data_IF_715000705403
#
_entry.id   IF_715000705403
#
_cell.length_a   1.000
_cell.length_b   1.000
_cell.length_c   1.000
_cell.angle_alpha   90.00
_cell.angle_beta   90.00
_cell.angle_gamma   90.00
#
_symmetry.space_group_name_H-M   'P 1'
#
loop_
_entity.id
_entity.type
_entity.pdbx_description
1 polymer ?
#
# COMPACT_ATOMS: atom_id res chain seq x y z
N UNK A 1 34.73 -5.85 16.50
CA UNK A 1 33.59 -5.43 16.11
C UNK A 1 33.12 -6.30 14.49
N UNK A 2 32.36 -7.28 15.16
CA UNK A 2 30.99 -7.51 15.18
C UNK A 2 29.82 -6.96 14.32
N UNK A 3 29.22 -8.04 14.62
CA UNK A 3 27.75 -7.80 13.46
C UNK A 3 27.58 -9.22 13.16
N UNK A 4 27.27 -9.97 14.26
CA UNK A 4 25.23 -10.25 14.63
C UNK A 4 24.82 -11.42 13.82
N UNK A 5 24.91 -12.79 13.62
CA UNK A 5 24.29 -13.44 13.22
C UNK A 5 22.56 -13.34 13.45
N UNK A 6 21.56 -13.46 12.52
CA UNK A 6 19.98 -13.37 12.73
C UNK A 6 19.56 -14.70 12.54
N UNK A 7 19.03 -15.22 13.71
CA UNK A 7 18.69 -16.64 13.79
C UNK A 7 16.89 -16.41 13.78
N UNK A 8 16.00 -17.17 12.48
CA UNK A 8 14.85 -16.92 12.69
C UNK A 8 14.20 -18.14 13.12
N UNK A 9 13.91 -18.41 14.29
CA UNK A 9 13.22 -19.34 15.25
C UNK A 9 11.62 -19.63 14.79
N UNK A 10 11.28 -20.38 13.84
CA UNK A 10 10.71 -21.45 13.43
C UNK A 10 9.45 -21.80 14.21
N UNK A 11 8.61 -21.10 14.97
CA UNK A 11 7.57 -21.44 16.05
C UNK A 11 6.09 -21.82 15.28
N UNK A 12 6.28 -23.58 15.04
CA UNK A 12 4.81 -24.11 14.82
C UNK A 12 3.81 -23.92 15.92
N UNK A 13 2.78 -22.99 15.63
CA UNK A 13 1.21 -23.74 16.97
C UNK A 13 0.88 -24.93 16.09
N UNK A 14 0.35 -25.85 16.95
CA UNK A 14 -0.50 -26.73 16.42
C UNK A 14 -1.96 -26.37 17.43
N UNK A 15 -2.86 -26.55 16.53
CA UNK A 15 -4.64 -26.22 16.90
C UNK A 15 -5.15 -27.72 17.10
N UNK A 16 -5.39 -27.57 18.74
CA UNK A 16 -5.95 -29.11 19.31
C UNK A 16 -7.65 -29.02 18.70
N UNK A 17 -8.35 -29.47 18.28
CA UNK A 17 -9.68 -29.39 18.37
C UNK A 17 -10.16 -30.19 19.65
N UNK A 18 -11.59 -29.73 20.24
CA UNK A 18 -12.00 -30.42 21.14
C UNK A 18 -13.88 -30.31 20.69
N UNK A 19 -13.95 -31.77 20.51
CA UNK A 19 -15.77 -32.04 20.36
C UNK A 19 -16.61 -31.63 21.15
N UNK A 20 -17.53 -29.94 20.76
CA UNK A 20 -18.40 -30.20 22.10
C UNK A 20 -19.65 -31.07 21.81
N UNK A 21 -19.98 -32.02 22.22
CA UNK A 21 -21.34 -32.54 21.98
C UNK A 21 -22.65 -31.59 22.80
N UNK A 22 -23.38 -31.03 22.36
CA UNK A 22 -24.47 -30.62 22.55
C UNK A 22 -25.56 -31.66 22.76
N UNK A 23 -26.62 -31.81 24.00
CA UNK A 23 -27.63 -32.39 24.08
C UNK A 23 -28.49 -31.56 24.87
N UNK A 24 -29.61 -31.15 24.22
CA UNK A 24 -30.86 -31.29 24.25
C UNK A 24 -31.66 -32.33 24.60
N UNK A 25 -32.75 -32.29 25.35
CA UNK A 25 -33.62 -31.87 25.46
C UNK A 25 -35.07 -31.36 26.40
N UNK A 26 -35.46 -30.20 26.22
CA UNK A 26 -37.26 -30.68 26.58
C UNK A 26 -38.03 -29.60 26.71
N UNK A 27 -39.45 -30.06 25.59
CA UNK A 27 -40.32 -28.88 25.78
C UNK A 27 -41.30 -28.95 26.92
N UNK A 28 -41.30 -28.37 27.37
CA UNK A 28 -42.66 -28.14 28.52
C UNK A 28 -44.35 -27.82 27.59
N UNK A 29 -44.68 -28.97 27.86
CA UNK A 29 -46.20 -28.59 27.66
C UNK A 29 -47.35 -28.67 28.82
N UNK A 30 -48.14 -27.44 28.48
CA UNK A 30 -48.41 -26.73 29.68
C UNK A 30 -50.22 -27.67 29.78
N UNK A 31 -50.60 -28.19 30.62
CA UNK A 31 -52.02 -28.67 31.26
C UNK A 31 -52.70 -27.70 32.11
N UNK A 32 -53.72 -26.65 31.78
CA UNK A 32 -54.54 -25.81 32.53
C UNK A 32 -55.08 -26.73 33.56
N UNK A 33 -55.23 -26.65 35.01
CA UNK A 33 -56.52 -26.82 35.36
C UNK A 33 -57.71 -25.62 35.70
N UNK A 34 -58.60 -25.80 35.56
CA UNK A 34 -60.24 -25.28 35.99
C UNK A 34 -61.13 -26.06 36.06
N UNK A 35 -61.83 -25.69 37.12
CA UNK A 35 -63.45 -26.42 37.28
C UNK A 35 -64.38 -26.14 37.20
N UNK A 36 -65.22 -26.35 36.94
CA UNK A 36 -66.99 -26.08 37.20
C UNK A 36 -67.52 -27.83 36.90
N UNK A 37 -68.16 -28.18 38.29
CA UNK A 37 -69.63 -27.69 39.14
C UNK A 37 -70.98 -28.87 38.37
N UNK A 38 -71.41 -29.24 39.57
CA UNK A 38 -72.56 -30.04 39.16
C UNK A 38 -73.49 -29.17 38.97
N UNK A 39 -74.61 -29.64 38.51
CA UNK A 39 -75.96 -30.14 39.37
C UNK A 39 -76.76 -31.13 38.89
N UNK A 40 -77.84 -31.32 40.15
CA UNK A 40 -79.04 -31.86 40.10
C UNK A 40 -79.55 -33.02 38.92
N UNK A 41 -80.16 -34.08 39.49
CA UNK A 41 -81.02 -34.81 39.30
C UNK A 41 -82.50 -34.46 38.73
N UNK A 42 -83.42 -34.66 38.26
CA UNK A 42 -84.80 -35.45 37.84
C UNK A 42 -85.24 -36.42 37.94
N UNK A 43 -86.38 -36.53 38.97
CA UNK A 43 -86.88 -38.09 38.35
C UNK A 43 -87.78 -38.46 37.78
N UNK A 44 -88.03 -39.65 37.62
CA UNK A 44 -88.82 -40.61 36.53
C UNK A 44 -89.93 -41.65 37.51
N UNK A 45 -90.73 -42.18 37.00
CA UNK A 45 -91.74 -42.76 38.03
C UNK A 45 -92.57 -43.98 37.60
N UNK A 46 -93.13 -45.16 37.33
CA UNK A 46 -93.81 -46.14 37.19
C UNK A 46 -93.92 -46.80 38.88
N UNK A 47 -95.05 -47.00 39.09
CA UNK A 47 -96.49 -47.58 38.76
C UNK A 47 -96.18 -49.03 39.84
N UNK A 48 -96.82 -49.26 40.90
CA UNK A 48 -97.14 -50.63 41.06
C UNK A 48 -98.08 -51.45 40.77
N UNK A 49 -98.12 -52.76 41.07
CA UNK A 49 -99.62 -53.30 42.24
C UNK A 49 -99.07 -53.31 43.13
N UNK A 50 -100.24 -54.10 44.02
CA UNK A 50 -100.31 -54.14 45.42
C UNK A 50 -101.46 -55.57 45.50
N UNK A 51 -101.21 -56.37 46.82
CA UNK A 51 -100.20 -56.80 47.55
C UNK A 51 -100.77 -58.57 47.69
N UNK A 52 -99.71 -58.82 48.58
CA UNK A 52 -99.50 -60.26 49.51
C UNK A 52 -99.02 -59.81 50.86
N UNK A 53 -99.68 -60.65 52.07
CA UNK A 53 -99.05 -60.59 52.95
C UNK A 53 -97.96 -60.27 53.48
N UNK A 54 -97.84 -59.47 54.88
CA UNK A 54 -97.07 -59.40 55.53
C UNK A 54 -95.89 -60.15 56.73
N UNK A 55 -95.01 -60.88 56.64
CA UNK A 55 -95.05 -61.27 57.93
C UNK A 55 -93.62 -60.85 58.71
N UNK A 56 -93.98 -59.84 59.68
CA UNK A 56 -93.00 -58.88 60.49
C UNK A 56 -92.01 -59.87 61.44
N UNK A 57 -91.59 -60.70 61.72
CA UNK A 57 -90.59 -61.43 62.00
C UNK A 57 -89.22 -61.57 61.20
N UNK A 58 -89.18 -61.85 59.87
CA UNK A 58 -88.02 -61.72 59.12
C UNK A 58 -87.29 -60.65 58.57
N UNK A 59 -88.40 -59.47 58.86
CA UNK A 59 -87.87 -58.13 58.70
C UNK A 59 -86.78 -57.74 60.07
N UNK A 60 -86.93 -58.46 60.82
CA UNK A 60 -86.04 -58.24 62.14
C UNK A 60 -84.60 -58.01 61.99
N UNK A 61 -84.35 -59.60 61.37
CA UNK A 61 -83.11 -60.25 61.41
C UNK A 61 -82.55 -59.29 60.02
N UNK A 62 -83.09 -59.30 59.15
CA UNK A 62 -82.53 -58.53 57.82
C UNK A 62 -82.13 -56.89 58.29
N UNK A 63 -82.76 -56.64 58.52
CA UNK A 63 -82.59 -54.65 59.24
C UNK A 63 -81.56 -55.34 60.64
N UNK A 64 -80.81 -56.01 61.53
CA UNK A 64 -79.66 -56.06 61.78
C UNK A 64 -78.47 -56.50 61.03
N UNK A 65 -78.48 -57.42 60.10
CA UNK A 65 -77.22 -57.55 58.70
C UNK A 65 -77.23 -55.93 58.22
N UNK A 66 -78.29 -55.57 57.96
CA UNK A 66 -78.17 -54.17 56.83
C UNK A 66 -78.33 -53.23 57.79
N UNK A 67 -77.72 -53.17 59.49
CA UNK A 67 -76.95 -52.18 59.99
C UNK A 67 -75.49 -52.17 60.18
N UNK A 68 -75.22 -53.61 60.35
CA UNK A 68 -73.63 -54.31 60.39
C UNK A 68 -72.89 -53.99 59.28
N UNK A 69 -73.67 -54.83 58.35
CA UNK A 69 -72.93 -54.15 56.69
C UNK A 69 -72.74 -52.85 56.43
N UNK A 70 -73.77 -51.86 56.68
CA UNK A 70 -73.74 -50.47 57.00
C UNK A 70 -72.62 -49.62 57.87
N UNK A 71 -72.68 -50.55 58.72
CA UNK A 71 -71.49 -50.05 59.79
C UNK A 71 -69.89 -50.52 58.97
N UNK A 72 -70.00 -51.65 58.42
CA UNK A 72 -68.24 -51.95 57.48
C UNK A 72 -68.18 -51.17 56.65
N UNK A 73 -69.46 -51.09 55.45
CA UNK A 73 -69.36 -49.95 54.73
C UNK A 73 -68.82 -48.36 55.24
N UNK A 74 -69.36 -48.22 56.26
CA UNK A 74 -68.69 -46.89 56.56
C UNK A 74 -67.50 -46.65 57.14
N UNK A 75 -66.60 -48.01 57.77
CA UNK A 75 -65.45 -48.31 58.38
C UNK A 75 -64.75 -48.02 56.99
N UNK A 76 -64.88 -48.49 56.10
CA UNK A 76 -64.09 -48.76 54.83
C UNK A 76 -64.18 -47.73 54.18
N UNK A 77 -65.15 -46.81 54.42
CA UNK A 77 -65.86 -45.37 53.33
C UNK A 77 -64.76 -44.39 54.07
N UNK A 78 -64.63 -44.83 55.72
CA UNK A 78 -63.70 -43.92 56.51
C UNK A 78 -61.76 -44.15 56.52
N UNK A 79 -62.07 -45.43 56.27
CA UNK A 79 -60.50 -45.52 55.99
C UNK A 79 -59.98 -45.30 54.56
N UNK A 80 -61.04 -45.31 53.50
CA UNK A 80 -60.59 -44.98 52.54
C UNK A 80 -60.37 -43.06 52.52
N UNK A 81 -61.36 -42.49 53.45
CA UNK A 81 -61.01 -41.16 53.11
C UNK A 81 -60.49 -40.40 54.17
N UNK A 82 -59.74 -41.40 54.85
CA UNK A 82 -58.34 -40.98 55.64
C UNK A 82 -57.46 -41.41 55.17
N UNK A 83 -56.94 -42.37 53.90
CA UNK A 83 -56.53 -42.62 52.57
C UNK A 83 -56.18 -41.26 52.02
N UNK A 84 -57.57 -41.00 51.52
CA UNK A 84 -57.34 -39.59 50.70
C UNK A 84 -56.82 -38.35 51.26
N UNK A 85 -57.21 -38.30 52.26
CA UNK A 85 -56.54 -37.31 53.25
C UNK A 85 -55.00 -37.21 53.37
N UNK A 86 -54.74 -38.44 53.32
CA UNK A 86 -53.13 -38.33 53.80
C UNK A 86 -52.50 -38.32 51.90
N UNK A 87 -52.89 -39.02 51.18
CA UNK A 87 -52.74 -38.20 49.87
C UNK A 87 -53.02 -36.70 49.06
N UNK A 88 -54.45 -35.96 50.00
CA UNK A 88 -53.94 -34.98 49.88
C UNK A 88 -53.00 -33.98 50.27
N UNK A 89 -52.66 -34.15 51.42
CA UNK A 89 -51.61 -33.78 51.87
C UNK A 89 -50.24 -33.68 51.57
N UNK A 90 -49.98 -35.28 51.24
CA UNK A 90 -48.86 -35.47 50.49
C UNK A 90 -48.56 -34.55 48.92
N UNK A 91 -49.76 -34.32 48.33
CA UNK A 91 -49.50 -33.54 47.27
C UNK A 91 -49.16 -32.01 47.19
N UNK A 92 -50.32 -31.67 48.70
CA UNK A 92 -50.17 -30.32 48.77
C UNK A 92 -48.30 -29.97 49.22
N UNK A 93 -48.03 -30.93 50.21
CA UNK A 93 -46.49 -31.25 50.64
C UNK A 93 -45.99 -31.10 49.14
N UNK A 94 -46.18 -31.87 47.88
CA UNK A 94 -45.31 -32.27 47.13
C UNK A 94 -45.06 -30.37 46.21
N UNK A 95 -46.71 -30.07 46.05
CA UNK A 95 -46.94 -28.80 45.64
C UNK A 95 -45.95 -27.41 45.85
N UNK A 96 -46.18 -27.49 47.55
CA UNK A 96 -45.36 -26.19 48.20
C UNK A 96 -43.74 -26.55 48.09
N UNK A 97 -43.54 -27.91 47.94
CA UNK A 97 -41.69 -28.16 47.57
C UNK A 97 -41.43 -27.81 46.25
N UNK A 98 -42.47 -27.84 45.26
CA UNK A 98 -42.14 -27.60 43.98
C UNK A 98 -42.69 -25.90 43.77
N UNK A 99 -43.27 -25.32 43.97
CA UNK A 99 -43.06 -24.08 44.54
C UNK A 99 -42.00 -23.46 45.20
N UNK A 100 -41.63 -23.65 45.92
CA UNK A 100 -40.28 -23.91 46.49
C UNK A 100 -39.26 -23.97 45.87
N UNK A 101 -38.56 -24.91 44.94
CA UNK A 101 -37.76 -25.43 43.94
C UNK A 101 -37.75 -24.49 42.73
N UNK A 102 -39.39 -23.76 42.17
CA UNK A 102 -39.45 -23.22 40.93
C UNK A 102 -39.03 -21.60 41.70
N UNK A 103 -38.95 -20.71 43.24
CA UNK A 103 -38.63 -19.93 43.22
C UNK A 103 -37.08 -20.12 43.39
N UNK A 104 -36.60 -20.77 44.02
CA UNK A 104 -35.03 -21.12 43.77
C UNK A 104 -34.34 -21.12 42.79
N UNK A 105 -35.47 -21.94 41.85
CA UNK A 105 -34.51 -21.82 40.44
C UNK A 105 -34.40 -20.74 39.75
N UNK A 106 -35.94 -19.56 40.31
CA UNK A 106 -35.87 -18.17 39.44
C UNK A 106 -34.95 -17.43 40.04
N UNK A 107 -34.50 -17.49 41.16
CA UNK A 107 -33.55 -16.65 41.69
C UNK A 107 -32.02 -16.72 41.25
N UNK A 108 -32.13 -18.33 41.38
CA UNK A 108 -30.86 -18.58 40.53
C UNK A 108 -30.77 -18.10 39.04
N UNK A 109 -31.92 -18.39 38.31
CA UNK A 109 -31.94 -17.74 37.41
C UNK A 109 -31.75 -16.00 36.89
N UNK A 110 -32.14 -15.34 37.75
CA UNK A 110 -31.79 -14.04 38.37
C UNK A 110 -30.42 -13.61 38.76
N UNK A 111 -29.69 -14.57 39.04
CA UNK A 111 -28.53 -14.28 39.44
C UNK A 111 -27.23 -14.94 38.35
N UNK A 112 -28.01 -15.57 37.27
CA UNK A 112 -27.13 -15.74 36.34
C UNK A 112 -26.10 -14.38 35.95
N UNK A 113 -25.13 -14.53 35.14
CA UNK A 113 -23.79 -13.67 34.77
C UNK A 113 -24.44 -12.46 33.61
N UNK A 114 -25.29 -11.70 33.50
CA UNK A 114 -25.71 -11.09 33.08
C UNK A 114 -24.81 -9.95 32.90
N UNK A 115 -24.66 -9.23 34.49
CA UNK A 115 -23.67 -7.84 34.90
C UNK A 115 -22.00 -8.34 34.35
N UNK A 116 -22.10 -9.85 34.20
CA UNK A 116 -21.04 -9.83 33.42
C UNK A 116 -20.19 -9.52 31.81
N UNK A 117 -21.36 -10.18 31.32
CA UNK A 117 -21.49 -9.85 30.05
C UNK A 117 -22.23 -7.93 29.20
N UNK A 118 -22.39 -8.00 30.45
CA UNK A 118 -23.01 -6.44 30.38
C UNK A 118 -21.48 -5.39 30.23
N UNK A 119 -20.71 -6.44 31.01
CA UNK A 119 -18.94 -5.40 31.29
C UNK A 119 -18.43 -5.92 30.22
N UNK A 120 -18.05 -6.68 29.73
CA UNK A 120 -17.24 -6.89 29.22
C UNK A 120 -17.83 -6.71 27.31
N UNK A 121 -19.00 -6.61 27.20
CA UNK A 121 -19.63 -5.47 26.04
C UNK A 121 -19.67 -4.30 26.18
N UNK A 122 -19.60 -3.10 27.36
CA UNK A 122 -18.83 -2.17 27.50
C UNK A 122 -17.54 -1.68 27.38
N UNK A 123 -16.54 -2.47 27.50
CA UNK A 123 -15.24 -2.92 27.30
C UNK A 123 -15.33 -3.04 25.65
N UNK A 124 -16.04 -4.16 25.24
CA UNK A 124 -15.88 -4.08 24.03
C UNK A 124 -16.11 -2.49 23.22
N UNK A 125 -17.32 -2.22 23.37
CA UNK A 125 -17.39 -0.90 22.87
C UNK A 125 -16.34 0.16 22.65
N UNK A 126 -15.83 0.17 24.28
CA UNK A 126 -15.02 1.43 24.13
C UNK A 126 -13.43 0.90 23.54
N UNK A 127 -13.30 -0.41 23.26
CA UNK A 127 -12.58 -0.78 22.68
C UNK A 127 -12.84 -0.76 21.35
N UNK A 128 -13.97 -0.54 20.55
CA UNK A 128 -14.02 -0.01 19.21
C UNK A 128 -13.84 1.33 18.74
N UNK A 129 -14.38 2.44 19.90
CA UNK A 129 -14.73 3.71 19.89
C UNK A 129 -13.04 4.30 20.13
N UNK A 130 -12.44 3.71 20.27
CA UNK A 130 -10.84 3.93 20.76
C UNK A 130 -9.75 3.32 19.56
N UNK A 131 -10.59 2.30 18.76
CA UNK A 131 -9.81 1.99 17.21
C UNK A 131 -10.56 2.28 16.35
N UNK A 132 -11.99 3.16 16.69
CA UNK A 132 -12.38 4.03 15.55
C UNK A 132 -11.56 5.54 15.30
N UNK A 133 -11.18 5.84 16.53
CA UNK A 133 -10.43 6.84 17.04
C UNK A 133 -8.84 6.80 16.42
N UNK A 134 -8.48 5.98 16.61
CA UNK A 134 -7.31 5.43 16.38
C UNK A 134 -6.65 5.41 14.98
N UNK A 135 -7.82 4.76 13.83
CA UNK A 135 -7.66 4.82 12.42
C UNK A 135 -8.45 5.77 11.43
N UNK A 136 -9.32 6.74 12.35
CA UNK A 136 -9.54 8.27 11.81
C UNK A 136 -8.16 8.85 12.17
N UNK A 137 -7.49 8.69 13.55
CA UNK A 137 -6.30 9.53 13.35
C UNK A 137 -5.32 9.09 12.50
N UNK A 138 -4.88 7.83 12.24
CA UNK A 138 -4.11 7.31 11.53
C UNK A 138 -4.13 8.00 9.87
N UNK A 139 -5.34 7.64 9.33
CA UNK A 139 -5.78 8.42 8.34
C UNK A 139 -5.80 9.66 8.04
N UNK A 140 -5.68 10.87 9.23
CA UNK A 140 -5.43 12.01 9.19
C UNK A 140 -3.90 12.19 8.99
N UNK A 141 -3.09 11.95 9.75
CA UNK A 141 -1.61 11.60 9.73
C UNK A 141 -0.97 10.83 9.03
N UNK A 142 -1.95 10.14 7.93
CA UNK A 142 -1.17 10.03 6.53
C UNK A 142 -1.41 10.93 5.17
N UNK A 143 -2.76 11.79 5.53
CA UNK A 143 -3.20 12.82 5.03
C UNK A 143 -1.68 13.89 5.10
N UNK A 144 -1.53 14.26 6.16
CA UNK A 144 -0.36 14.99 6.70
C UNK A 144 0.68 14.69 6.27
N UNK A 145 1.56 13.89 6.25
CA UNK A 145 2.32 12.98 5.60
C UNK A 145 2.26 13.44 3.98
N UNK A 146 1.49 13.22 3.73
CA UNK A 146 1.36 13.19 2.00
C UNK A 146 1.40 14.60 1.20
N UNK A 147 0.73 15.33 2.00
CA UNK A 147 0.88 16.57 2.12
C UNK A 147 2.35 17.64 2.39
N UNK A 148 2.91 16.83 3.29
CA UNK A 148 4.61 17.73 3.65
C UNK A 148 5.34 16.81 2.28
N UNK A 149 5.19 15.59 1.88
CA UNK A 149 5.81 14.65 1.00
C UNK A 149 5.71 16.01 -0.27
N UNK A 150 4.34 16.19 -0.88
CA UNK A 150 4.27 17.14 -1.88
C UNK A 150 5.40 18.58 -1.52
N UNK A 151 5.21 19.07 -0.42
CA UNK A 151 5.43 20.05 -0.21
C UNK A 151 7.65 20.00 -0.21
N UNK A 152 7.82 19.22 0.53
CA UNK A 152 9.29 18.81 0.04
C UNK A 152 9.57 18.22 -1.52
N UNK A 153 8.60 17.87 -1.90
CA UNK A 153 9.05 17.68 -3.62
C UNK A 153 9.33 19.22 -4.15
N UNK A 154 8.31 19.66 -4.37
CA UNK A 154 7.96 21.28 -4.67
C UNK A 154 9.01 21.77 -4.12
N UNK A 155 9.69 21.98 -2.40
CA UNK A 155 11.29 23.01 -2.27
C UNK A 155 12.40 22.03 -2.90
N UNK A 156 12.71 20.65 -3.00
CA UNK A 156 13.41 20.42 -3.65
C UNK A 156 13.28 20.89 -5.19
N UNK A 157 12.52 21.26 -5.87
CA UNK A 157 12.38 21.42 -7.51
C UNK A 157 12.93 22.76 -7.56
N UNK A 158 12.07 23.39 -6.63
CA UNK A 158 12.55 25.10 -6.26
C UNK A 158 14.48 25.09 -5.96
N UNK A 159 14.61 24.11 -5.15
CA UNK A 159 16.13 24.51 -4.74
C UNK A 159 17.05 23.87 -5.89
N UNK A 160 16.74 23.30 -6.76
CA UNK A 160 17.49 22.39 -7.87
C UNK A 160 17.43 23.67 -9.55
N UNK A 161 16.21 23.95 -9.28
CA UNK A 161 15.81 25.72 -10.30
C UNK A 161 16.95 26.60 -9.84
N UNK A 162 17.17 26.72 -8.61
CA UNK A 162 17.84 28.32 -7.94
C UNK A 162 19.11 27.20 -7.95
N UNK A 163 19.65 26.12 -7.55
CA UNK A 163 21.25 25.95 -8.28
C UNK A 163 21.51 25.89 -9.89
N UNK A 164 20.89 25.44 -10.47
CA UNK A 164 20.63 25.66 -11.83
C UNK A 164 20.92 27.71 -12.37
N UNK A 165 20.58 28.33 -11.88
CA UNK A 165 19.92 29.46 -12.11
C UNK A 165 21.31 30.32 -11.55
N UNK A 166 21.81 30.15 -10.75
CA UNK A 166 23.10 30.46 -10.03
C UNK A 166 24.42 30.02 -10.65
N UNK A 167 24.26 28.49 -11.22
CA UNK A 167 25.46 27.90 -11.94
C UNK A 167 25.33 28.88 -13.36
N UNK A 168 24.47 28.98 -14.04
CA UNK A 168 24.25 29.69 -14.71
C UNK A 168 24.59 31.33 -15.17
N UNK A 169 24.25 32.24 -13.74
CA UNK A 169 25.20 33.12 -13.48
C UNK A 169 26.52 33.44 -12.85
N UNK A 170 26.84 32.24 -12.02
CA UNK A 170 28.34 31.86 -11.98
C UNK A 170 29.09 31.92 -13.56
N UNK A 171 28.51 30.53 -14.49
CA UNK A 171 29.29 30.87 -16.22
C UNK A 171 29.36 32.19 -16.64
N UNK A 172 27.78 33.14 -16.43
CA UNK A 172 27.98 34.09 -17.22
C UNK A 172 28.93 35.26 -16.67
N UNK A 173 29.15 35.62 -15.50
CA UNK A 173 29.86 36.02 -14.81
C UNK A 173 31.81 35.63 -14.96
N UNK A 174 31.78 33.92 -15.20
CA UNK A 174 33.28 34.15 -15.66
C UNK A 174 33.74 34.25 -17.24
N UNK A 175 32.34 33.94 -18.12
CA UNK A 175 32.74 34.90 -19.64
C UNK A 175 32.87 36.24 -19.56
N UNK A 176 32.01 36.90 -18.75
CA UNK A 176 32.18 38.38 -18.57
C UNK A 176 33.85 39.06 -18.09
N UNK A 177 34.33 38.06 -17.09
CA UNK A 177 35.76 38.26 -16.77
C UNK A 177 36.76 38.09 -17.73
N UNK A 178 36.74 36.83 -18.80
CA UNK A 178 37.24 36.57 -19.74
C UNK A 178 37.16 38.09 -20.90
N UNK A 179 35.79 38.18 -21.45
CA UNK A 179 35.88 39.17 -22.09
C UNK A 179 36.75 40.31 -21.54
N UNK A 180 36.25 40.89 -20.62
CA UNK A 180 37.23 42.16 -20.02
C UNK A 180 38.42 41.66 -19.91
N UNK A 181 39.05 40.48 -19.78
CA UNK A 181 40.52 40.36 -20.10
C UNK A 181 41.13 40.33 -21.28
N UNK A 182 40.26 40.05 -22.24
CA UNK A 182 40.62 39.89 -23.66
C UNK A 182 40.44 40.96 -23.84
N UNK A 183 39.63 42.25 -23.72
CA UNK A 183 39.08 43.36 -23.75
C UNK A 183 40.43 44.45 -23.80
N UNK A 184 41.34 44.07 -21.89
CA UNK A 184 42.03 44.87 -21.65
C UNK A 184 43.63 44.58 -22.64
N UNK A 185 43.73 43.35 -23.10
CA UNK A 185 44.69 43.04 -23.84
C UNK A 185 44.51 43.80 -25.18
N UNK A 186 43.43 43.48 -25.98
CA UNK A 186 43.06 44.56 -27.11
C UNK A 186 43.92 45.85 -26.59
N UNK A 187 43.25 46.52 -25.65
CA UNK A 187 43.65 47.79 -25.12
C UNK A 187 45.21 48.03 -25.08
N UNK A 188 45.93 47.24 -24.43
CA UNK A 188 47.19 47.45 -24.53
C UNK A 188 48.04 46.91 -25.77
N UNK A 189 47.26 46.34 -26.50
CA UNK A 189 47.99 46.28 -28.21
C UNK A 189 47.59 47.11 -28.65
N UNK A 190 46.75 47.65 -28.42
CA UNK A 190 46.49 49.19 -29.34
C UNK A 190 47.45 50.54 -28.79
N UNK A 191 47.61 50.44 -27.31
CA UNK A 191 48.09 51.25 -26.94
C UNK A 191 49.39 51.23 -27.19
N UNK A 192 50.48 50.16 -27.37
CA UNK A 192 51.57 49.58 -27.77
C UNK A 192 52.18 50.14 -29.25
N UNK A 193 50.73 49.94 -30.03
CA UNK A 193 50.87 50.32 -31.50
C UNK A 193 50.44 51.60 -31.48
N UNK A 194 49.90 52.91 -30.68
CA UNK A 194 49.99 54.07 -30.73
C UNK A 194 51.32 55.10 -30.19
N UNK A 195 51.75 54.10 -29.60
CA UNK A 195 53.48 54.52 -28.61
C UNK A 195 54.22 54.05 -29.74
N UNK A 196 54.40 53.33 -30.69
CA UNK A 196 55.08 52.93 -30.96
C UNK A 196 55.33 53.67 -32.85
N UNK A 197 53.95 54.47 -33.50
CA UNK A 197 53.85 54.74 -34.05
C UNK A 197 54.02 56.56 -33.80
N UNK A 198 54.20 56.90 -32.95
CA UNK A 198 54.53 58.22 -31.61
C UNK A 198 56.02 58.27 -31.43
N UNK A 199 56.50 56.92 -31.60
CA UNK A 199 58.10 57.10 -31.71
C UNK A 199 58.66 56.98 -33.19
N UNK A 200 58.07 56.44 -34.22
CA UNK A 200 57.88 56.54 -35.70
C UNK A 200 57.88 58.03 -35.91
N UNK A 201 56.66 58.41 -35.34
CA UNK A 201 56.24 59.87 -35.66
C UNK A 201 57.76 61.15 -35.45
N UNK A 202 57.76 61.11 -33.90
CA UNK A 202 59.35 61.56 -33.37
C UNK A 202 60.41 61.35 -34.09
N UNK A 203 60.94 59.94 -34.79
CA UNK A 203 62.44 59.65 -35.45
C UNK A 203 61.95 60.53 -36.87
N UNK A 204 60.89 60.22 -37.48
CA UNK A 204 60.65 61.14 -38.99
C UNK A 204 60.67 62.45 -38.77
N UNK A 205 60.13 63.50 -37.49
CA UNK A 205 60.39 64.52 -37.75
C UNK A 205 61.90 65.25 -37.16
N UNK A 206 62.60 64.06 -36.04
CA UNK A 206 63.97 64.57 -35.90
C UNK A 206 64.80 64.51 -37.63
N UNK A 207 64.81 63.06 -38.04
CA UNK A 207 65.00 63.35 -39.32
C UNK A 207 65.13 64.46 -39.97
N UNK A 208 64.13 64.98 -40.76
CA UNK A 208 63.81 66.06 -41.47
C UNK A 208 64.22 67.58 -40.66
N UNK A 209 64.42 67.54 -39.46
CA UNK A 209 64.57 68.50 -38.78
C UNK A 209 66.03 68.39 -39.41
N UNK A 210 66.98 67.43 -38.62
CA UNK A 210 68.64 67.52 -39.61
C UNK A 210 68.38 67.92 -41.02
N UNK A 211 67.78 66.85 -41.85
CA UNK A 211 67.79 67.11 -43.28
C UNK A 211 67.62 68.74 -43.38
N UNK A 212 66.77 68.80 -42.80
CA UNK A 212 66.52 70.79 -43.30
C UNK A 212 67.98 71.90 -42.61
N UNK A 213 68.29 71.20 -41.68
CA UNK A 213 69.92 71.44 -40.91
C UNK A 213 71.15 71.80 -41.80
N UNK A 214 70.81 70.65 -42.50
CA UNK A 214 72.02 70.27 -43.32
C UNK A 214 71.76 70.77 -44.95
N UNK A 215 70.31 71.03 -44.96
CA UNK A 215 70.31 71.73 -46.47
C UNK A 215 70.54 73.14 -46.34
N UNK A 216 69.96 73.85 -44.97
CA UNK A 216 70.25 75.35 -44.46
C UNK A 216 71.98 75.36 -44.46
N UNK A 217 72.52 74.52 -43.99
CA UNK A 217 73.85 74.23 -44.38
C UNK A 217 74.76 74.17 -45.45
N UNK A 218 74.25 73.43 -46.23
CA UNK A 218 74.77 73.53 -47.54
C UNK A 218 74.04 74.72 -48.30
N UNK A 219 73.24 75.06 -48.12
CA UNK A 219 72.93 76.54 -48.81
C UNK A 219 73.76 78.08 -48.12
N UNK A 220 73.99 77.53 -46.88
CA UNK A 220 74.62 79.13 -46.09
C UNK A 220 76.70 78.59 -46.68
N UNK A 221 76.72 77.22 -46.72
CA UNK A 221 78.26 76.89 -47.66
C UNK A 221 78.52 77.40 -48.76
N UNK A 222 77.44 77.15 -49.65
CA UNK A 222 77.32 78.08 -50.69
C UNK A 222 77.08 78.78 -50.89
N UNK A 223 76.42 80.02 -50.48
CA UNK A 223 76.91 81.43 -50.09
C UNK A 223 78.04 82.16 -49.91
N UNK A 224 78.73 81.19 -48.67
CA UNK A 224 80.29 81.85 -48.45
C UNK A 224 81.18 80.90 -48.45
N UNK A 225 81.13 79.96 -49.46
CA UNK A 225 82.97 79.71 -49.79
C UNK A 225 82.76 79.32 -51.22
N UNK A 226 83.76 80.16 -51.50
CA UNK A 226 84.31 80.20 -53.53
C UNK A 226 85.73 81.42 -52.83
N UNK A 227 87.11 80.63 -51.99
CA UNK A 227 88.23 81.53 -51.67
C UNK A 227 88.84 80.28 -51.21
N UNK A 228 89.96 79.37 -51.86
CA UNK A 228 90.98 78.45 -51.42
C UNK A 228 92.08 79.20 -52.11
N UNK A 229 92.57 79.61 -50.94
CA UNK A 229 93.90 79.83 -52.10
C UNK A 229 95.04 78.65 -51.56
N UNK A 230 95.80 78.26 -52.82
CA UNK A 230 96.56 77.17 -52.85
C UNK A 230 98.18 77.74 -52.17
N UNK A 231 98.34 77.91 -50.95
CA UNK A 231 99.40 77.23 -50.36
C UNK A 231 99.88 75.93 -50.83
N UNK A 232 100.88 76.13 -51.24
CA UNK A 232 101.37 74.41 -51.23
C UNK A 232 101.97 73.77 -50.60
N UNK A 233 100.39 72.26 -50.29
CA UNK A 233 100.85 71.89 -49.21
C UNK A 233 102.71 70.62 -49.70
N UNK A 234 103.21 70.24 -48.29
CA UNK A 234 104.00 69.10 -48.56
C UNK A 234 102.82 67.97 -49.32
N UNK A 235 102.89 67.91 -50.33
CA UNK A 235 102.34 66.80 -51.52
C UNK A 235 103.04 65.21 -50.85
N UNK A 236 103.90 65.22 -50.18
CA UNK A 236 104.50 63.89 -49.41
C UNK A 236 103.97 63.12 -48.66
N UNK A 237 103.80 64.49 -47.47
CA UNK A 237 103.00 64.67 -46.17
C UNK A 237 101.37 64.50 -46.83
N UNK A 238 100.48 64.75 -47.52
CA UNK A 238 99.14 64.69 -47.48
C UNK A 238 98.81 63.23 -48.47
N UNK A 239 99.96 62.71 -49.03
CA UNK A 239 99.54 61.81 -49.97
C UNK A 239 99.87 60.68 -48.78
N UNK A 240 100.64 60.49 -47.95
CA UNK A 240 100.86 59.63 -46.89
C UNK A 240 99.84 59.78 -45.91
N UNK A 241 98.97 61.16 -45.26
CA UNK A 241 98.10 61.04 -44.49
C UNK A 241 96.96 60.26 -44.90
N UNK A 242 96.50 61.28 -46.62
CA UNK A 242 95.23 60.23 -47.36
C UNK A 242 95.62 58.62 -47.11
N UNK A 243 96.32 57.93 -47.47
CA UNK A 243 97.18 57.24 -47.79
C UNK A 243 96.79 56.19 -46.37
N UNK A 244 97.28 56.84 -45.08
CA UNK A 244 96.94 56.18 -43.88
C UNK A 244 95.52 56.08 -43.70
N UNK A 245 94.91 57.40 -43.66
CA UNK A 245 92.88 57.08 -43.57
C UNK A 245 92.52 56.36 -44.80
N UNK A 246 92.77 56.20 -45.86
CA UNK A 246 92.38 55.32 -46.63
C UNK A 246 92.73 53.47 -46.20
N UNK A 247 93.99 53.29 -45.91
CA UNK A 247 94.12 52.04 -44.55
C UNK A 247 93.67 51.77 -43.53
N UNK A 248 92.87 53.41 -42.71
CA UNK A 248 92.74 53.42 -41.54
C UNK A 248 90.40 52.90 -41.94
N UNK A 249 90.11 53.32 -43.10
CA UNK A 249 88.62 53.07 -43.17
C UNK A 249 88.35 51.86 -44.09
N UNK A 250 89.52 51.40 -44.99
CA UNK A 250 89.88 50.02 -45.10
C UNK A 250 89.67 48.80 -44.16
N UNK A 251 90.37 49.21 -43.16
CA UNK A 251 90.37 48.13 -41.99
C UNK A 251 89.55 48.44 -40.94
N UNK A 252 88.95 49.47 -40.69
CA UNK A 252 87.26 49.75 -40.01
C UNK A 252 86.42 49.58 -40.96
N UNK A 253 86.56 49.42 -42.04
CA UNK A 253 85.16 48.33 -42.55
C UNK A 253 85.18 47.60 -43.04
N UNK A 254 86.19 46.60 -42.99
CA UNK A 254 86.86 44.88 -42.64
C UNK A 254 86.54 44.33 -41.28
N UNK A 255 86.72 45.26 -40.58
CA UNK A 255 86.12 44.57 -38.80
C UNK A 255 85.15 45.08 -38.55
N UNK A 256 84.11 46.10 -39.15
CA UNK A 256 82.61 46.03 -38.72
C UNK A 256 82.11 45.02 -40.14
N UNK A 257 82.02 45.03 -41.01
CA UNK A 257 81.69 43.23 -41.91
C UNK A 257 82.13 42.46 -41.28
N UNK A 258 83.15 41.85 -40.51
CA UNK A 258 83.12 40.93 -39.56
C UNK A 258 82.21 41.03 -38.42
N UNK A 259 82.24 42.07 -37.92
CA UNK A 259 81.38 42.13 -36.69
C UNK A 259 79.75 41.96 -37.09
N UNK A 260 79.70 42.78 -38.18
CA UNK A 260 78.12 42.29 -39.08
C UNK A 260 77.59 40.89 -39.19
N UNK A 261 78.61 40.36 -39.35
CA UNK A 261 78.79 38.86 -39.91
C UNK A 261 78.47 38.04 -38.81
N UNK A 262 79.21 38.17 -37.78
CA UNK A 262 79.63 37.60 -36.55
C UNK A 262 78.21 37.78 -35.68
N UNK A 263 77.67 39.61 -35.72
CA UNK A 263 76.22 39.56 -34.88
C UNK A 263 74.86 38.29 -35.90
N UNK A 264 74.95 38.62 -37.13
CA UNK A 264 74.17 37.66 -37.94
C UNK A 264 74.06 36.51 -37.93
N UNK A 265 75.22 36.09 -37.60
CA UNK A 265 75.23 34.52 -37.65
C UNK A 265 75.12 34.21 -36.18
N UNK A 266 75.29 35.03 -35.00
CA UNK A 266 74.77 34.71 -33.82
C UNK A 266 73.32 34.81 -33.71
N UNK A 267 72.69 36.02 -34.18
CA UNK A 267 70.83 36.15 -34.60
C UNK A 267 70.23 35.01 -34.64
N UNK A 268 70.88 34.14 -36.09
CA UNK A 268 70.55 32.74 -37.02
C UNK A 268 70.74 31.92 -35.69
N UNK A 269 71.74 31.75 -35.58
CA UNK A 269 72.05 30.52 -34.32
C UNK A 269 71.25 30.76 -32.94
N UNK A 270 70.79 32.11 -32.66
CA UNK A 270 69.91 31.65 -31.17
C UNK A 270 68.39 31.93 -32.12
N UNK A 271 68.71 32.30 -32.92
CA UNK A 271 66.74 32.12 -33.75
C UNK A 271 66.49 30.55 -34.31
N UNK A 272 67.71 30.08 -34.26
CA UNK A 272 67.02 28.70 -34.94
C UNK A 272 67.54 27.40 -32.98
N UNK A 273 68.10 28.26 -32.16
CA UNK A 273 67.94 27.38 -30.61
C UNK A 273 66.77 27.84 -30.40
N UNK A 274 66.35 28.77 -30.32
CA UNK A 274 64.43 29.59 -30.22
C UNK A 274 63.59 28.45 -30.33
N UNK A 275 63.68 28.08 -31.83
CA UNK A 275 62.84 27.74 -32.81
C UNK A 275 63.07 26.05 -32.19
N UNK A 276 64.13 25.27 -32.54
CA UNK A 276 64.43 24.35 -31.83
C UNK A 276 64.11 23.41 -30.46
N UNK A 277 63.80 24.97 -29.48
CA UNK A 277 63.44 24.50 -28.01
C UNK A 277 61.89 24.76 -27.92
N UNK A 278 61.13 25.68 -28.41
CA UNK A 278 59.62 25.84 -29.28
C UNK A 278 59.06 24.24 -29.79
N UNK A 279 60.03 24.12 -30.76
CA UNK A 279 59.98 22.80 -31.16
C UNK A 279 59.66 21.20 -30.59
N UNK A 280 60.58 20.99 -29.24
CA UNK A 280 60.51 20.53 -27.93
C UNK A 280 59.56 20.67 -27.57
N UNK A 281 58.93 21.35 -26.80
CA UNK A 281 57.78 22.21 -26.12
C UNK A 281 56.20 21.55 -26.28
N UNK A 282 56.12 21.68 -27.62
CA UNK A 282 55.01 21.57 -28.82
C UNK A 282 55.11 20.00 -28.66
N UNK A 283 56.30 19.10 -28.90
CA UNK A 283 56.40 18.08 -28.65
C UNK A 283 56.36 17.12 -27.27
N UNK A 284 56.48 17.55 -26.05
CA UNK A 284 56.43 17.35 -24.97
C UNK A 284 54.80 17.70 -24.78
N UNK A 285 53.69 18.98 -25.01
CA UNK A 285 52.70 18.94 -25.14
C UNK A 285 51.89 17.94 -25.84
N UNK A 286 52.07 17.99 -27.45
CA UNK A 286 51.80 16.78 -27.34
C UNK A 286 51.42 15.37 -27.02
N UNK A 287 52.83 14.76 -26.34
CA UNK A 287 52.81 13.43 -25.85
C UNK A 287 52.39 13.45 -24.47
N UNK A 288 51.89 14.66 -24.16
CA UNK A 288 50.82 14.57 -22.85
C UNK A 288 49.69 14.71 -22.96
N UNK A 289 49.43 15.30 -23.99
CA UNK A 289 47.87 15.17 -24.16
C UNK A 289 47.58 14.05 -24.89
N UNK A 290 48.47 13.52 -25.61
CA UNK A 290 48.42 11.65 -26.02
C UNK A 290 48.18 10.84 -24.82
N UNK A 291 48.77 11.04 -23.61
CA UNK A 291 48.97 10.09 -22.52
C UNK A 291 47.78 10.33 -21.67
N UNK A 292 47.30 11.77 -21.49
CA UNK A 292 45.95 12.27 -20.75
C UNK A 292 44.39 11.33 -21.66
N UNK A 293 44.83 11.62 -22.96
CA UNK A 293 43.85 10.58 -24.14
C UNK A 293 43.28 9.34 -23.95
N UNK A 294 44.60 8.79 -23.67
CA UNK A 294 45.33 7.31 -23.35
C UNK A 294 44.48 7.12 -21.94
N UNK A 295 44.67 7.61 -21.01
CA UNK A 295 44.23 7.38 -19.56
C UNK A 295 42.31 7.23 -19.52
N UNK A 296 42.47 8.73 -20.15
CA UNK A 296 40.60 8.73 -20.22
C UNK A 296 39.97 7.68 -21.05
N UNK A 297 41.05 7.26 -21.76
CA UNK A 297 40.37 6.21 -23.05
C UNK A 297 40.13 4.90 -22.18
N UNK A 298 40.97 4.45 -21.48
CA UNK A 298 41.30 3.20 -20.40
C UNK A 298 40.27 3.64 -19.37
N UNK A 299 39.88 4.71 -18.72
CA UNK A 299 39.13 5.27 -17.64
C UNK A 299 37.22 5.19 -18.17
N UNK A 300 37.10 5.45 -19.81
CA UNK A 300 35.88 5.09 -19.86
C UNK A 300 35.71 3.90 -20.62
N UNK A 301 36.59 2.97 -20.59
CA UNK A 301 36.73 1.08 -21.30
C UNK A 301 36.26 0.66 -20.02
N UNK A 302 36.75 0.77 -18.94
CA UNK A 302 36.55 0.98 -17.16
C UNK A 302 35.12 1.05 -16.65
N UNK A 303 34.84 2.14 -16.96
CA UNK A 303 33.03 2.61 -16.44
C UNK A 303 32.34 1.92 -17.39
N UNK A 304 32.41 1.76 -18.99
CA UNK A 304 31.43 0.88 -19.70
C UNK A 304 31.38 -0.27 -19.01
N UNK A 305 32.29 -1.09 -18.53
CA UNK A 305 33.03 -2.68 -18.16
C UNK A 305 31.91 -2.58 -16.90
N UNK A 306 32.16 -1.80 -16.06
CA UNK A 306 31.07 -1.56 -15.02
C UNK A 306 29.76 -1.73 -14.98
N UNK A 307 28.99 -0.37 -15.92
CA UNK A 307 27.96 -0.66 -16.10
C UNK A 307 27.26 -1.64 -17.24
N UNK A 308 28.51 -2.08 -17.97
CA UNK A 308 27.22 -3.64 -18.42
C UNK A 308 27.49 -4.61 -17.10
N UNK A 309 28.26 -4.59 -16.40
CA UNK A 309 28.25 -5.83 -15.42
C UNK A 309 27.03 -4.65 -14.49
N UNK A 310 26.79 -4.11 -13.82
CA UNK A 310 26.08 -3.76 -13.43
C UNK A 310 24.54 -4.31 -13.96
N UNK A 311 24.24 -3.45 -15.24
CA UNK A 311 23.31 -3.83 -16.20
C UNK A 311 22.72 -5.47 -16.18
N UNK A 312 24.07 -6.16 -16.18
CA UNK A 312 23.75 -7.92 -16.13
C UNK A 312 23.65 -7.99 -14.55
N UNK A 313 23.51 -7.49 -13.80
CA UNK A 313 23.34 -7.62 -12.27
C UNK A 313 21.80 -7.32 -12.38
N UNK A 314 21.10 -6.21 -12.86
CA UNK A 314 19.74 -6.17 -13.07
C UNK A 314 19.10 -6.90 -13.32
N UNK A 315 19.46 -7.13 -14.96
CA UNK A 315 18.92 -8.34 -15.58
C UNK A 315 18.34 -9.95 -14.85
N UNK A 316 19.92 -10.35 -13.79
CA UNK A 316 19.41 -11.50 -13.17
C UNK A 316 18.98 -11.13 -12.26
N UNK A 317 18.76 -10.01 -11.31
CA UNK A 317 18.04 -9.92 -10.54
C UNK A 317 16.18 -10.27 -10.49
N UNK A 318 16.02 -8.67 -12.07
CA UNK A 318 14.71 -8.88 -12.60
C UNK A 318 14.30 -10.86 -12.83
N UNK A 319 15.08 -11.10 -13.89
CA UNK A 319 14.60 -12.81 -13.99
C UNK A 319 14.59 -13.49 -12.40
N UNK A 320 15.37 -12.88 -11.33
CA UNK A 320 15.00 -13.81 -10.26
C UNK A 320 14.23 -13.64 -9.55
N UNK A 321 13.60 -12.47 -9.67
CA UNK A 321 12.54 -12.08 -9.50
C UNK A 321 11.17 -12.34 -9.41
N UNK A 322 11.21 -12.05 -10.97
CA UNK A 322 10.49 -13.05 -12.08
C UNK A 322 10.13 -14.49 -12.01
N UNK A 323 11.08 -15.25 -12.00
CA UNK A 323 10.24 -16.58 -11.24
C UNK A 323 10.52 -17.28 -9.88
N UNK A 324 10.47 -15.92 -9.00
CA UNK A 324 10.03 -15.96 -7.37
C UNK A 324 8.44 -16.36 -7.99
N UNK A 325 8.16 -14.86 -8.41
CA UNK A 325 6.91 -14.19 -8.42
C UNK A 325 5.70 -15.59 -9.30
N UNK A 326 6.73 -16.13 -10.36
CA UNK A 326 5.96 -17.26 -11.04
C UNK A 326 5.70 -18.08 -9.99
N UNK A 327 6.80 -19.09 -8.94
CA UNK A 327 6.36 -19.98 -8.13
C UNK A 327 5.75 -19.08 -6.90
N UNK A 328 5.58 -18.06 -6.56
CA UNK A 328 4.25 -18.05 -6.07
C UNK A 328 3.15 -18.05 -6.64
N UNK A 329 2.93 -17.36 -7.80
CA UNK A 329 1.79 -17.56 -8.22
C UNK A 329 0.81 -19.13 -8.58
N UNK A 330 2.33 -20.25 -8.97
CA UNK A 330 1.79 -21.77 -8.93
C UNK A 330 1.28 -22.00 -7.87
N UNK A 331 1.92 -21.24 -6.71
CA UNK A 331 1.54 -21.75 -5.22
C UNK A 331 0.21 -21.59 -4.84
N UNK A 332 -0.07 -20.17 -5.36
CA UNK A 332 -1.90 -19.45 -5.41
C UNK A 332 -2.30 -20.47 -5.93
N UNK A 333 -2.74 -20.90 -7.12
CA UNK A 333 -3.30 -21.61 -8.33
C UNK A 333 -3.61 -22.93 -7.94
N UNK A 334 -2.58 -23.54 -7.04
CA UNK A 334 -2.75 -25.08 -6.30
C UNK A 334 -3.07 -25.09 -5.17
N UNK A 335 -3.44 -23.83 -4.47
CA UNK A 335 -4.12 -23.39 -2.74
C UNK A 335 -6.09 -23.15 -3.08
N UNK A 336 -5.60 -22.79 -5.04
CA UNK A 336 -6.95 -22.46 -5.27
C UNK A 336 -7.73 -23.18 -5.86
N UNK A 337 -7.02 -24.65 -6.66
CA UNK A 337 -7.37 -25.62 -7.23
C UNK A 337 -7.56 -26.57 -5.67
N UNK A 338 -7.11 -26.72 -4.79
CA UNK A 338 -7.11 -27.35 -3.53
C UNK A 338 -8.38 -26.75 -2.66
N UNK A 339 -8.83 -25.73 -2.55
CA UNK A 339 -9.48 -25.10 -1.72
C UNK A 339 -11.07 -24.78 -2.76
N UNK A 340 -10.74 -25.20 -4.23
CA UNK A 340 -12.13 -25.62 -5.25
C UNK A 340 -12.20 -27.04 -4.85
N UNK A 341 -11.76 -28.38 -4.79
CA UNK A 341 -11.84 -29.51 -5.12
C UNK A 341 -12.75 -29.81 -3.01
N UNK A 342 -11.92 -29.59 -2.51
CA UNK A 342 -12.54 -29.29 -1.30
C UNK A 342 -13.99 -28.89 -1.05
N UNK A 343 -14.30 -27.47 -1.73
CA UNK A 343 -15.78 -27.15 -1.85
C UNK A 343 -16.36 -28.10 -2.85
N UNK A 344 -16.12 -28.56 -3.81
CA UNK A 344 -17.02 -29.91 -4.72
C UNK A 344 -17.53 -31.18 -3.89
N UNK A 345 -16.21 -31.55 -3.17
CA UNK A 345 -16.22 -32.36 -2.02
C UNK A 345 -17.38 -32.85 -1.19
N UNK A 346 -17.63 -31.09 -0.65
CA UNK A 346 -18.43 -30.52 0.27
C UNK A 346 -19.63 -30.81 0.00
N UNK A 347 -19.33 -30.40 -1.39
CA UNK A 347 -20.93 -30.50 -2.02
C UNK A 347 -21.65 -31.27 -2.25
N UNK A 348 -20.62 -32.70 -3.12
CA UNK A 348 -21.20 -33.83 -3.32
C UNK A 348 -21.68 -34.55 -1.91
N UNK A 349 -20.90 -34.32 -0.69
CA UNK A 349 -21.33 -35.26 0.65
C UNK A 349 -22.51 -33.87 1.25
N UNK A 350 -23.07 -33.12 1.09
CA UNK A 350 -23.99 -32.33 1.15
C UNK A 350 -25.34 -33.13 0.42
N UNK A 351 -24.71 -33.28 -0.51
CA UNK A 351 -25.97 -33.71 -1.45
C UNK A 351 -26.30 -35.43 -0.76
N UNK A 352 -25.48 -36.39 -0.99
CA UNK A 352 -25.21 -37.41 -0.26
C UNK A 352 -25.97 -37.28 0.72
N UNK A 353 -25.87 -36.32 1.92
CA UNK A 353 -26.50 -36.65 3.44
C UNK A 353 -28.31 -36.16 2.95
N UNK A 354 -28.42 -35.19 2.29
CA UNK A 354 -29.87 -34.89 1.92
C UNK A 354 -30.73 -35.97 1.14
N UNK A 355 -30.05 -37.22 -0.36
CA UNK A 355 -30.46 -37.99 -0.42
C UNK A 355 -30.47 -39.18 0.60
N UNK A 356 -29.87 -39.05 1.43
CA UNK A 356 -29.76 -40.11 2.62
C UNK A 356 -31.41 -39.53 3.48
N UNK A 357 -31.64 -38.31 3.78
CA UNK A 357 -32.43 -38.05 4.56
C UNK A 357 -33.89 -38.54 3.46
N UNK A 358 -33.40 -38.27 2.38
CA UNK A 358 -34.90 -38.67 1.59
C UNK A 358 -35.59 -40.10 1.62
N UNK A 359 -34.36 -41.09 1.53
CA UNK A 359 -34.57 -42.25 2.18
C UNK A 359 -35.31 -42.34 3.04
N UNK A 360 -34.43 -41.90 4.38
CA UNK A 360 -34.88 -42.00 5.97
C UNK A 360 -36.30 -41.52 5.70
N UNK A 361 -36.86 -40.37 5.50
CA UNK A 361 -38.50 -40.25 5.44
C UNK A 361 -39.31 -40.74 4.70
N UNK A 362 -38.67 -41.22 3.23
CA UNK A 362 -39.82 -42.63 2.42
C UNK A 362 -39.78 -43.55 3.62
N UNK A 363 -38.88 -44.56 4.01
CA UNK A 363 -38.85 -45.50 5.42
C UNK A 363 -40.23 -44.95 6.66
N UNK A 364 -39.73 -43.74 6.86
CA UNK A 364 -40.91 -43.50 8.33
C UNK A 364 -42.17 -43.26 7.68
N UNK A 365 -42.77 -42.67 6.57
CA UNK A 365 -44.25 -42.89 6.01
C UNK A 365 -44.48 -44.43 5.80
N UNK A 366 -43.50 -45.23 5.35
CA UNK A 366 -43.88 -47.22 5.19
C UNK A 366 -43.98 -47.28 6.37
N UNK A 367 -43.50 -46.74 7.67
CA UNK A 367 -43.56 -47.46 9.06
C UNK A 367 -44.85 -47.07 9.26
N UNK A 368 -45.23 -45.44 9.29
CA UNK A 368 -46.22 -45.05 9.12
C UNK A 368 -47.13 -45.44 8.74
N UNK A 369 -47.35 -46.44 7.61
CA UNK A 369 -48.31 -46.66 6.63
C UNK A 369 -48.69 -48.05 7.31
N UNK A 370 -47.26 -48.93 7.88
CA UNK A 370 -47.83 -50.42 8.09
C UNK A 370 -48.14 -49.94 9.77
N UNK A 371 -47.94 -49.09 10.04
CA UNK A 371 -48.95 -48.81 11.86
C UNK A 371 -49.92 -48.76 11.35
N UNK A 372 -50.40 -48.16 10.21
CA UNK A 372 -51.79 -47.94 10.59
C UNK A 372 -53.04 -49.03 9.90
N UNK A 373 -52.19 -49.91 9.05
CA UNK A 373 -52.32 -51.17 8.96
C UNK A 373 -52.50 -51.89 9.88
N UNK A 374 -51.66 -52.15 10.75
CA UNK A 374 -51.86 -53.06 11.96
C UNK A 374 -52.92 -52.45 12.89
N UNK A 375 -52.88 -51.74 13.65
CA UNK A 375 -54.18 -50.56 14.24
C UNK A 375 -55.68 -50.67 13.20
N UNK A 376 -55.47 -50.84 12.23
CA UNK A 376 -56.70 -51.66 11.35
C UNK A 376 -57.21 -52.62 11.25
N UNK A 377 -56.26 -53.99 11.55
CA UNK A 377 -56.70 -55.40 11.71
C UNK A 377 -56.61 -55.59 12.92
N UNK A 378 -56.43 -54.84 14.11
CA UNK A 378 -56.37 -54.73 15.62
C UNK A 378 -58.29 -54.31 15.76
N UNK A 379 -58.58 -53.30 14.79
CA UNK A 379 -60.01 -52.92 15.22
C UNK A 379 -60.98 -53.52 14.08
N UNK A 380 -60.10 -54.95 13.54
CA UNK A 380 -60.92 -56.20 12.83
C UNK A 380 -61.25 -57.13 13.54
N UNK A 381 -60.89 -57.35 14.98
CA UNK A 381 -60.37 -58.46 15.86
C UNK A 381 -61.24 -58.22 16.89
N UNK A 382 -61.41 -56.72 17.14
CA UNK A 382 -62.56 -55.93 18.01
C UNK A 382 -63.64 -55.39 17.74
N UNK A 383 -64.34 -56.50 18.75
CA UNK A 383 -66.29 -56.33 18.59
C UNK A 383 -66.67 -54.79 19.35
N UNK A 384 -67.25 -54.19 18.72
CA UNK A 384 -67.31 -52.74 19.18
C UNK A 384 -67.93 -52.31 20.47
N UNK A 385 -67.64 -50.94 21.05
CA UNK A 385 -68.22 -49.71 21.58
C UNK A 385 -68.00 -48.49 20.83
N UNK A 386 -68.65 -48.28 20.26
CA UNK A 386 -68.57 -46.80 19.23
C UNK A 386 -69.01 -45.67 20.16
N UNK A 387 -69.07 -44.40 19.49
CA UNK A 387 -68.50 -43.80 18.47
C UNK A 387 -67.01 -42.60 18.58
N UNK A 388 -67.24 -41.25 18.32
CA UNK A 388 -67.85 -40.19 17.75
C UNK A 388 -66.46 -39.66 16.61
N UNK A 389 -66.61 -38.72 15.77
CA UNK A 389 -66.45 -37.51 15.39
C UNK A 389 -65.30 -36.85 16.29
N UNK A 390 -64.22 -36.10 15.74
CA UNK A 390 -64.31 -35.68 13.83
C UNK A 390 -62.92 -35.71 13.28
N UNK A 391 -62.95 -35.55 12.14
CA UNK A 391 -62.07 -35.22 10.99
C UNK A 391 -62.22 -33.78 10.28
N UNK A 392 -61.21 -33.13 10.34
CA UNK A 392 -61.11 -31.86 9.83
C UNK A 392 -59.79 -32.06 9.36
N UNK A 393 -59.58 -32.64 7.60
CA UNK A 393 -58.77 -32.28 6.64
C UNK A 393 -58.97 -30.98 6.27
N UNK A 394 -57.86 -29.90 6.46
CA UNK A 394 -58.22 -28.78 5.47
C UNK A 394 -56.40 -28.59 4.67
N UNK A 395 -57.11 -28.52 3.72
CA UNK A 395 -56.21 -28.58 2.20
C UNK A 395 -55.22 -26.83 2.76
N UNK A 396 -54.31 -26.63 3.01
CA UNK A 396 -53.34 -25.65 2.29
C UNK A 396 -51.89 -25.88 1.56
N UNK A 397 -52.71 -25.99 0.21
CA UNK A 397 -51.63 -25.41 -0.93
C UNK A 397 -50.60 -24.93 -1.02
N UNK A 398 -49.89 -25.12 -2.39
CA UNK A 398 -48.94 -24.87 -2.97
C UNK A 398 -48.11 -23.65 -2.21
N UNK A 399 -46.93 -23.94 -2.11
CA UNK A 399 -46.00 -22.70 -1.82
C UNK A 399 -44.64 -23.33 -2.21
N UNK A 400 -44.92 -23.32 -3.23
CA UNK A 400 -43.15 -24.30 -4.13
C UNK A 400 -42.83 -22.46 -4.60
N UNK A 401 -42.00 -22.16 -3.31
CA UNK A 401 -41.37 -20.60 -4.05
C UNK A 401 -40.01 -20.95 -4.89
N UNK A 402 -39.91 -20.87 -5.59
CA UNK A 402 -39.26 -20.38 -6.79
C UNK A 402 -38.65 -19.06 -6.16
N UNK A 403 -37.23 -18.75 -5.71
CA UNK A 403 -36.87 -17.81 -5.76
C UNK A 403 -36.25 -17.53 -6.95
N UNK A 404 -37.32 -16.23 -7.87
CA UNK A 404 -36.87 -15.76 -9.39
C UNK A 404 -35.53 -15.60 -9.56
N UNK A 405 -35.08 -16.06 -10.86
CA UNK A 405 -33.80 -15.38 -11.02
C UNK A 405 -34.19 -13.97 -11.17
N UNK A 406 -33.84 -13.20 -10.54
CA UNK A 406 -33.84 -11.43 -10.07
C UNK A 406 -32.57 -11.10 -10.74
N UNK A 407 -32.72 -11.06 -12.30
CA UNK A 407 -31.79 -10.41 -12.73
C UNK A 407 -31.37 -9.05 -12.86
N UNK A 408 -30.24 -9.46 -11.46
CA UNK A 408 -30.16 -7.56 -10.58
C UNK A 408 -29.66 -6.72 -12.28
N UNK A 409 -29.95 -5.88 -12.94
CA UNK A 409 -29.78 -4.84 -13.70
C UNK A 409 -29.42 -3.70 -12.78
N UNK A 410 -27.71 -3.84 -13.37
CA UNK A 410 -26.78 -3.09 -12.73
C UNK A 410 -26.95 -1.58 -12.79
N UNK A 411 -28.17 -0.65 -12.90
CA UNK A 411 -28.02 0.63 -13.50
C UNK A 411 -26.61 1.24 -13.32
N UNK A 412 -25.52 1.03 -14.34
CA UNK A 412 -24.41 2.45 -13.87
C UNK A 412 -24.29 3.45 -14.03
N UNK A 413 -24.26 4.47 -12.71
CA UNK A 413 -24.47 5.67 -12.82
C UNK A 413 -22.47 6.21 -12.76
N UNK A 414 -22.20 6.61 -13.92
CA UNK A 414 -20.56 7.17 -14.00
C UNK A 414 -21.11 8.95 -13.75
N UNK A 415 -20.36 9.15 -12.48
CA UNK A 415 -20.55 10.56 -12.45
C UNK A 415 -19.15 11.09 -12.24
N UNK A 416 -18.46 12.10 -13.25
CA UNK A 416 -17.28 13.02 -13.74
C UNK A 416 -17.84 14.05 -13.37
N UNK A 417 -16.65 14.58 -12.32
CA UNK A 417 -16.74 15.45 -11.10
C UNK A 417 -15.58 16.48 -12.00
N UNK A 418 -15.03 17.51 -12.86
CA UNK A 418 -14.11 18.30 -12.50
C UNK A 418 -14.09 19.18 -10.82
N UNK A 419 -12.76 19.24 -10.48
CA UNK A 419 -12.22 19.99 -9.53
C UNK A 419 -11.37 20.74 -10.19
N UNK A 420 -11.56 21.94 -9.48
CA UNK A 420 -9.77 22.58 -9.17
C UNK A 420 -10.26 23.50 -8.31
N UNK A 421 -8.88 23.53 -7.71
CA UNK A 421 -8.64 24.28 -6.20
C UNK A 421 -9.49 24.12 -5.07
N UNK A 422 -10.04 23.24 -4.80
CA UNK A 422 -10.97 22.13 -4.20
C UNK A 422 -12.31 22.33 -4.51
N UNK A 423 -12.47 23.03 -5.34
CA UNK A 423 -13.99 23.66 -5.56
C UNK A 423 -14.51 22.87 -6.69
N UNK A 424 -16.01 22.59 -6.83
CA UNK A 424 -16.83 21.37 -7.63
C UNK A 424 -16.78 22.23 -8.42
N UNK A 425 -16.28 23.02 -9.50
CA UNK A 425 -16.48 23.88 -11.04
C UNK A 425 -17.98 22.65 -11.49
N UNK A 426 -18.24 21.52 -11.57
CA UNK A 426 -18.67 20.84 -12.65
C UNK A 426 -19.30 20.02 -12.27
N UNK A 427 -20.36 19.35 -12.17
CA UNK A 427 -20.25 17.45 -11.89
C UNK A 427 -21.16 17.26 -12.92
N UNK A 428 -21.25 16.16 -14.03
CA UNK A 428 -21.73 15.54 -14.64
C UNK A 428 -22.37 14.25 -14.06
N UNK A 429 -23.37 14.05 -14.22
CA UNK A 429 -24.02 12.41 -13.90
C UNK A 429 -24.95 11.94 -15.36
N UNK A 430 -23.75 11.32 -16.01
CA UNK A 430 -24.57 9.76 -16.99
C UNK A 430 -25.26 8.57 -16.75
N UNK A 431 -26.36 8.14 -16.83
CA UNK A 431 -26.69 6.98 -16.71
C UNK A 431 -26.94 5.96 -18.02
N UNK A 432 -25.75 5.30 -17.80
CA UNK A 432 -25.98 3.71 -19.17
C UNK A 432 -26.64 2.92 -18.52
N UNK A 433 -27.68 2.82 -19.49
CA UNK A 433 -29.23 1.55 -19.30
C UNK A 433 -28.27 0.54 -20.24
N UNK A 434 -27.96 -0.26 -19.75
CA UNK A 434 -27.64 -1.17 -21.01
C UNK A 434 -28.87 -2.23 -21.05
N UNK A 435 -29.47 -2.06 -22.45
CA UNK A 435 -30.31 -3.44 -22.97
C UNK A 435 -29.95 -3.99 -23.69
N UNK A 436 -30.30 -5.23 -22.43
CA UNK A 436 -30.67 -6.55 -23.17
C UNK A 436 -32.34 -6.31 -22.95
#
# INVERSE_FOLDING_TARGET
MERRHVTSARRSYTSSEMVVRGLGPSHRLSAGLRLSSCPRVPLARMSSPLPARVDFSLAGALNAGFKETRASERAEMMELNDRFASYIEKVRFLEQQNKALAAELNQLRAKEPTKLADVYQAELRELRLRLDQLTANNARLEVERDNLEQDLGILRQKLQDETNLRLEAENNLAAYRQEADEATLARLDLERKTESLEEEIRFLKKIHEEEVQELQEQLARQQIHVEMDVAKPDLTAALREIRTQYEAVATSNMQEAEEWYRSKFADLTDAAARNAEMLRQAKHEANDYRRQLQALTCDLESLRGVNESLERQMREQEERHAREAARYQEALTRLEEEGQSLKDEMARHLQEYQDLLNVKLALDIEIATYRKLLEGEENRITIPVQTFSNLQIRETSLDTKSMSEGHLKRNIVVKTVEMRDGEVIKESKQEHKDVM
#
